data_IF_627019416249
#
_entry.id   IF_627019416249
#
_cell.length_a   1.000
_cell.length_b   1.000
_cell.length_c   1.000
_cell.angle_alpha   90.00
_cell.angle_beta   90.00
_cell.angle_gamma   90.00
#
_symmetry.space_group_name_H-M   'P 1'
#
loop_
_entity.id
_entity.type
_entity.pdbx_description
1 polymer ?
#
# COMPACT_ATOMS: atom_id res chain seq x y z
N UNK A 1 44.04 -23.38 56.66
CA UNK A 1 43.54 -22.49 55.85
C UNK A 1 42.49 -23.26 55.39
N UNK A 2 40.76 -23.17 55.78
CA UNK A 2 40.07 -23.78 55.74
C UNK A 2 38.69 -23.09 54.67
N UNK A 3 38.46 -23.53 52.98
CA UNK A 3 37.83 -22.71 52.32
C UNK A 3 36.50 -22.49 52.60
N UNK A 4 35.92 -21.86 52.36
CA UNK A 4 34.52 -20.91 53.01
C UNK A 4 33.46 -21.63 52.17
N UNK A 5 32.69 -22.26 53.27
CA UNK A 5 31.82 -23.03 52.27
C UNK A 5 30.23 -22.64 52.02
N UNK A 6 30.08 -21.43 52.17
CA UNK A 6 29.31 -20.39 52.01
C UNK A 6 29.64 -20.07 50.26
N UNK A 7 30.57 -20.15 50.09
CA UNK A 7 30.56 -19.42 48.14
C UNK A 7 30.48 -20.91 47.53
N UNK A 8 30.44 -22.20 48.09
CA UNK A 8 30.51 -23.11 47.45
C UNK A 8 28.59 -23.71 46.75
N UNK A 9 27.94 -23.13 47.66
CA UNK A 9 26.46 -23.16 48.01
C UNK A 9 26.07 -22.33 47.32
N UNK A 10 26.48 -21.29 47.15
CA UNK A 10 25.84 -19.72 46.54
C UNK A 10 26.04 -20.64 44.37
N UNK A 11 27.61 -20.95 44.70
CA UNK A 11 27.57 -21.25 43.17
C UNK A 11 26.69 -22.38 42.88
N UNK A 12 26.50 -23.58 43.39
CA UNK A 12 25.81 -24.76 43.56
C UNK A 12 24.08 -24.29 43.07
N UNK A 13 23.47 -23.49 43.53
CA UNK A 13 22.41 -22.74 43.51
C UNK A 13 21.83 -21.81 42.00
N UNK A 14 23.39 -21.19 41.85
CA UNK A 14 22.94 -20.28 40.39
C UNK A 14 23.16 -21.42 39.19
N UNK A 15 24.18 -22.53 39.09
CA UNK A 15 24.25 -23.93 38.19
C UNK A 15 22.77 -24.29 38.35
N UNK A 16 22.71 -24.62 39.18
CA UNK A 16 20.91 -25.27 39.31
C UNK A 16 20.15 -24.82 38.59
N UNK A 17 19.88 -22.93 39.41
CA UNK A 17 18.41 -21.82 38.59
C UNK A 17 18.95 -22.25 36.79
N UNK A 18 20.13 -22.06 36.39
CA UNK A 18 20.70 -21.58 34.85
C UNK A 18 20.35 -22.93 34.46
N UNK A 19 20.70 -24.07 34.78
CA UNK A 19 20.44 -25.52 33.90
C UNK A 19 19.22 -25.64 33.55
N UNK A 20 18.14 -25.46 35.36
CA UNK A 20 16.08 -25.61 35.26
C UNK A 20 16.09 -24.56 33.99
N UNK A 21 16.35 -23.28 34.20
CA UNK A 21 15.98 -22.22 32.93
C UNK A 21 16.20 -22.78 31.28
N UNK A 22 17.86 -23.21 31.21
CA UNK A 22 18.04 -23.67 29.72
C UNK A 22 16.75 -25.23 29.37
N UNK A 23 16.69 -25.92 30.56
CA UNK A 23 15.73 -27.14 30.07
C UNK A 23 14.57 -26.92 29.65
N UNK A 24 13.92 -25.51 30.45
CA UNK A 24 12.31 -24.70 30.27
C UNK A 24 12.14 -24.80 28.47
N UNK A 25 13.53 -24.14 28.85
CA UNK A 25 13.91 -23.35 27.04
C UNK A 25 14.02 -24.32 26.26
N UNK A 26 14.52 -25.18 26.20
CA UNK A 26 14.56 -26.28 25.25
C UNK A 26 13.49 -27.41 25.10
N UNK A 27 12.22 -27.30 26.19
CA UNK A 27 11.31 -27.96 26.10
C UNK A 27 10.29 -27.23 25.29
N UNK A 28 10.32 -25.80 26.01
CA UNK A 28 9.45 -24.81 25.18
C UNK A 28 9.45 -25.21 23.38
N UNK A 29 10.99 -24.85 23.30
CA UNK A 29 11.18 -24.86 21.95
C UNK A 29 11.39 -26.38 21.13
N UNK A 30 11.44 -27.58 21.44
CA UNK A 30 10.97 -28.67 21.38
C UNK A 30 9.40 -29.13 20.97
N UNK A 31 8.61 -28.76 22.02
CA UNK A 31 6.88 -28.18 21.49
C UNK A 31 6.37 -27.32 20.62
N UNK A 32 7.49 -26.65 19.60
CA UNK A 32 7.23 -25.33 18.85
C UNK A 32 7.48 -26.59 17.75
N UNK A 33 8.04 -27.32 17.76
CA UNK A 33 8.77 -28.21 16.49
C UNK A 33 7.89 -29.32 15.82
N UNK A 34 7.14 -29.71 16.49
CA UNK A 34 5.94 -30.97 15.95
C UNK A 34 4.78 -30.23 15.43
N UNK A 35 5.03 -29.89 14.52
CA UNK A 35 3.61 -30.16 12.94
C UNK A 35 2.87 -29.27 13.15
N UNK A 36 2.86 -28.33 11.90
CA UNK A 36 1.45 -26.96 12.57
C UNK A 36 -0.11 -28.13 12.66
N UNK A 37 -0.99 -28.09 13.53
CA UNK A 37 -1.54 -28.94 13.16
C UNK A 37 -2.91 -28.21 12.27
N UNK A 38 -3.75 -28.88 11.08
CA UNK A 38 -4.42 -28.30 10.47
C UNK A 38 -5.47 -27.32 11.09
N UNK A 39 -6.16 -27.29 11.68
CA UNK A 39 -7.15 -26.59 12.92
C UNK A 39 -6.51 -25.19 13.19
N UNK A 40 -4.46 -24.85 13.07
CA UNK A 40 -4.21 -23.29 13.78
C UNK A 40 -4.38 -22.49 12.12
N UNK A 41 -4.08 -22.76 10.93
CA UNK A 41 -4.32 -22.30 10.14
C UNK A 41 -5.51 -21.65 9.57
N UNK A 42 -6.81 -22.24 10.04
CA UNK A 42 -8.03 -21.99 10.07
C UNK A 42 -8.37 -21.22 11.51
N UNK A 43 -8.28 -21.81 12.19
CA UNK A 43 -7.83 -20.49 13.97
C UNK A 43 -7.55 -19.00 13.72
N UNK A 44 -6.12 -19.42 12.45
CA UNK A 44 -5.64 -17.80 12.65
C UNK A 44 -6.49 -16.97 11.85
N UNK A 45 -7.07 -17.75 10.43
CA UNK A 45 -7.65 -17.11 9.52
C UNK A 45 -9.20 -16.42 10.29
N UNK A 46 -9.67 -17.16 11.02
CA UNK A 46 -10.62 -17.13 11.43
C UNK A 46 -10.73 -15.98 12.68
N UNK A 47 -9.58 -15.93 13.47
CA UNK A 47 -9.34 -14.79 13.94
C UNK A 47 -8.09 -14.07 14.21
N UNK A 48 -8.24 -13.14 12.74
CA UNK A 48 -6.93 -12.34 12.49
C UNK A 48 -5.93 -11.57 13.85
N UNK A 49 -5.10 -11.00 13.76
CA UNK A 49 -4.91 -9.88 14.86
C UNK A 49 -5.01 -8.94 14.32
N UNK A 50 -5.92 -8.07 15.75
CA UNK A 50 -6.74 -6.74 15.49
C UNK A 50 -6.46 -5.70 14.48
N UNK A 51 -4.99 -5.65 14.26
CA UNK A 51 -4.24 -4.53 13.40
C UNK A 51 -4.11 -4.85 11.93
N UNK A 52 -4.50 -6.42 11.70
CA UNK A 52 -4.47 -7.00 10.34
C UNK A 52 -6.35 -6.83 9.74
N UNK A 53 -7.04 -7.05 11.11
CA UNK A 53 -8.46 -7.10 11.05
C UNK A 53 -8.73 -5.67 10.64
N UNK A 54 -8.42 -4.30 11.12
CA UNK A 54 -8.52 -3.29 10.86
C UNK A 54 -8.10 -2.55 9.56
N UNK A 55 -6.57 -3.37 9.20
CA UNK A 55 -6.29 -3.01 7.60
C UNK A 55 -7.46 -3.35 6.20
N UNK A 56 -7.89 -4.66 6.83
CA UNK A 56 -9.32 -5.02 5.52
C UNK A 56 -10.66 -4.81 6.15
N UNK A 57 -10.67 -4.03 7.46
CA UNK A 57 -12.21 -3.27 7.62
C UNK A 57 -12.01 -1.68 6.70
N UNK A 58 -10.88 -1.34 6.91
CA UNK A 58 -10.49 -0.07 6.17
C UNK A 58 -10.69 0.26 4.48
N UNK A 59 -9.80 -0.88 4.04
CA UNK A 59 -10.03 -1.22 3.09
C UNK A 59 -11.22 -1.81 1.85
N UNK A 60 -12.47 -2.14 3.02
CA UNK A 60 -13.43 -2.61 2.44
C UNK A 60 -14.57 -1.77 2.64
N UNK A 61 -14.36 -0.36 3.88
CA UNK A 61 -15.02 0.96 3.30
C UNK A 61 -14.34 1.43 2.82
N UNK A 62 -13.08 2.26 2.28
CA UNK A 62 -13.10 2.61 1.05
C UNK A 62 -13.65 2.06 -0.23
N UNK A 63 -13.17 0.36 -0.42
CA UNK A 63 -14.15 0.33 -1.65
C UNK A 63 -15.16 0.33 -1.69
N UNK A 64 -16.25 0.15 -0.81
CA UNK A 64 -17.82 0.68 -0.61
C UNK A 64 -18.18 2.31 -1.07
N UNK A 65 -16.96 3.13 0.07
CA UNK A 65 -17.25 4.41 -0.36
C UNK A 65 -16.60 5.00 -1.84
N UNK A 66 -15.56 4.60 -2.41
CA UNK A 66 -15.25 4.75 -3.66
C UNK A 66 -16.56 4.05 -4.45
N UNK A 67 -16.99 3.13 -4.62
CA UNK A 67 -18.53 2.54 -5.00
C UNK A 67 -19.69 3.41 -5.02
N UNK A 68 -19.72 3.84 -4.11
CA UNK A 68 -20.99 4.78 -3.88
C UNK A 68 -20.72 5.93 -4.15
N UNK A 69 -19.59 6.62 -3.75
CA UNK A 69 -19.12 8.50 -4.40
C UNK A 69 -19.00 8.67 -5.73
N UNK A 70 -18.70 7.48 -6.50
CA UNK A 70 -18.53 7.18 -7.60
C UNK A 70 -19.47 7.39 -8.43
N UNK A 71 -20.56 6.95 -8.13
CA UNK A 71 -22.33 6.57 -9.13
C UNK A 71 -23.23 8.03 -8.70
N UNK A 72 -22.50 8.92 -7.50
CA UNK A 72 -23.58 9.69 -7.63
C UNK A 72 -22.56 11.00 -8.34
N UNK A 73 -23.48 11.70 -9.17
CA UNK A 73 -23.39 13.18 -9.94
C UNK A 73 -22.90 14.30 -8.88
N UNK A 74 -21.68 14.95 -9.13
CA UNK A 74 -21.22 16.00 -8.53
C UNK A 74 -20.21 15.19 -7.30
N UNK A 75 -20.70 14.62 -6.86
CA UNK A 75 -19.87 13.82 -5.54
C UNK A 75 -18.61 13.46 -6.08
N UNK A 76 -18.34 12.23 -7.48
CA UNK A 76 -18.02 11.90 -7.79
C UNK A 76 -16.58 12.88 -8.39
N UNK A 77 -16.79 13.97 -8.17
CA UNK A 77 -15.45 15.21 -8.60
C UNK A 77 -14.60 15.10 -7.47
N UNK A 78 -15.39 14.64 -6.25
CA UNK A 78 -14.19 14.77 -5.10
C UNK A 78 -13.01 13.97 -5.15
N UNK A 79 -13.29 12.78 -5.89
CA UNK A 79 -12.19 11.45 -6.27
C UNK A 79 -11.48 12.16 -7.69
N UNK A 80 -11.42 13.19 -8.33
CA UNK A 80 -10.30 13.92 -9.33
C UNK A 80 -9.05 13.47 -9.09
N UNK A 81 -8.73 14.40 -7.65
CA UNK A 81 -7.59 14.11 -7.78
C UNK A 81 -6.74 12.68 -7.49
N UNK A 82 -7.49 11.60 -7.04
CA UNK A 82 -7.27 10.72 -6.80
C UNK A 82 -7.17 9.42 -7.94
N UNK A 83 -8.61 10.22 -9.22
CA UNK A 83 -8.46 9.48 -10.13
C UNK A 83 -6.84 9.93 -11.27
N UNK A 84 -6.61 11.15 -11.24
CA UNK A 84 -5.55 11.72 -11.83
C UNK A 84 -3.99 11.13 -11.57
N UNK A 85 -4.13 11.03 -10.06
CA UNK A 85 -3.02 10.32 -9.51
C UNK A 85 -3.15 8.71 -9.96
N UNK A 86 -3.89 7.55 -9.89
CA UNK A 86 -4.04 6.78 -10.80
C UNK A 86 -3.28 7.08 -11.97
N UNK A 87 -4.39 7.39 -13.00
CA UNK A 87 -3.79 8.11 -14.58
C UNK A 87 -2.38 8.05 -14.62
N UNK A 88 -2.10 8.95 -13.72
CA UNK A 88 -0.69 9.28 -13.44
C UNK A 88 -0.12 7.75 -13.39
N UNK A 89 0.06 7.33 -12.43
CA UNK A 89 0.21 5.64 -12.60
C UNK A 89 0.10 4.83 -13.51
N UNK A 90 -1.20 4.37 -14.49
CA UNK A 90 -1.32 3.97 -15.44
C UNK A 90 -0.21 4.03 -16.38
N UNK A 91 -0.28 5.23 -16.56
CA UNK A 91 0.50 6.12 -18.17
C UNK A 91 2.17 5.94 -17.31
N UNK A 92 2.81 6.01 -16.32
CA UNK A 92 4.21 5.76 -15.93
C UNK A 92 4.21 4.26 -16.21
N UNK A 93 3.48 3.57 -15.79
CA UNK A 93 3.64 2.03 -16.04
C UNK A 93 3.96 1.70 -17.87
N UNK A 94 3.38 2.44 -18.64
CA UNK A 94 3.77 2.23 -19.74
C UNK A 94 5.29 2.87 -20.34
N UNK A 95 5.67 4.08 -19.62
CA UNK A 95 7.22 4.62 -19.54
C UNK A 95 8.16 3.78 -19.59
N UNK A 96 7.74 3.28 -18.01
CA UNK A 96 8.37 2.07 -17.45
C UNK A 96 9.19 0.67 -18.48
N UNK A 97 7.96 0.29 -18.38
CA UNK A 97 7.75 -1.19 -19.89
C UNK A 97 8.47 -0.34 -20.76
N UNK A 98 8.07 0.41 -21.66
CA UNK A 98 8.59 1.15 -22.46
C UNK A 98 10.35 1.13 -22.87
N UNK A 99 10.75 1.66 -21.49
CA UNK A 99 12.25 1.62 -21.13
C UNK A 99 13.06 0.61 -21.50
N UNK A 100 12.14 -0.50 -20.44
CA UNK A 100 12.69 -1.52 -20.15
C UNK A 100 13.22 -2.59 -21.53
N UNK A 101 12.27 -2.36 -22.30
CA UNK A 101 11.93 -2.97 -23.65
C UNK A 101 12.71 -2.37 -25.16
N UNK A 102 13.21 -1.01 -24.42
CA UNK A 102 14.23 -0.37 -25.27
C UNK A 102 13.36 0.73 -26.43
N UNK A 103 12.08 1.07 -25.98
CA UNK A 103 11.93 1.93 -26.65
C UNK A 103 11.85 3.69 -26.03
N UNK A 104 12.02 4.67 -26.61
CA UNK A 104 11.67 6.38 -26.69
C UNK A 104 11.09 6.81 -25.97
N UNK A 105 10.85 7.25 -24.53
CA UNK A 105 10.11 8.40 -24.38
C UNK A 105 10.11 9.16 -25.00
N UNK A 106 8.63 10.10 -25.73
CA UNK A 106 8.62 11.29 -26.35
C UNK A 106 7.57 12.22 -25.77
N UNK A 107 6.43 12.03 -24.93
CA UNK A 107 6.11 12.22 -24.18
C UNK A 107 5.03 11.93 -23.18
N UNK A 108 4.90 12.21 -22.43
CA UNK A 108 3.99 11.59 -21.03
C UNK A 108 3.07 12.61 -20.50
N UNK A 109 1.72 12.88 -20.78
CA UNK A 109 1.03 13.27 -20.41
C UNK A 109 -0.64 13.05 -19.77
N UNK A 110 -0.44 14.00 -18.76
CA UNK A 110 -2.02 13.58 -18.53
C UNK A 110 -2.56 14.36 -18.51
N UNK A 111 -4.14 14.54 -18.52
CA UNK A 111 -5.58 15.04 -18.55
C UNK A 111 -6.23 15.60 -17.81
N UNK A 112 -6.45 16.73 -17.21
CA UNK A 112 -7.12 17.04 -15.98
C UNK A 112 -8.41 16.04 -16.04
N UNK A 113 -9.01 15.85 -16.94
CA UNK A 113 -10.72 15.10 -17.62
C UNK A 113 -10.35 13.43 -17.49
N UNK A 114 -9.33 13.02 -16.83
CA UNK A 114 -9.40 11.62 -15.95
C UNK A 114 -8.65 10.81 -17.39
N UNK A 115 -8.23 11.49 -18.49
CA UNK A 115 -7.53 11.09 -19.74
C UNK A 115 -5.95 10.93 -19.40
N UNK A 116 -5.09 10.24 -20.14
CA UNK A 116 -3.60 10.16 -20.11
C UNK A 116 -3.25 9.70 -21.67
N UNK A 117 -1.67 9.69 -22.07
CA UNK A 117 -1.40 9.33 -23.23
C UNK A 117 0.15 8.97 -23.04
N UNK A 118 0.62 8.20 -23.11
CA UNK A 118 2.45 8.45 -23.05
C UNK A 118 2.62 7.68 -24.42
N UNK A 119 3.26 8.64 -24.89
CA UNK A 119 3.25 8.89 -26.53
C UNK A 119 5.40 8.02 -26.42
N UNK A 120 5.36 6.73 -27.08
CA UNK A 120 6.60 5.81 -27.26
C UNK A 120 7.18 5.70 -29.12
N UNK A 121 8.69 5.58 -28.89
CA UNK A 121 8.87 5.30 -30.01
C UNK A 121 10.00 4.24 -29.93
N UNK A 122 9.61 2.91 -30.41
CA UNK A 122 10.01 1.27 -30.75
C UNK A 122 9.54 0.59 -29.42
N UNK A 123 10.19 -0.55 -29.20
CA UNK A 123 10.12 -1.38 -27.95
C UNK A 123 9.25 -2.41 -28.60
N UNK A 124 8.73 -3.37 -27.34
CA UNK A 124 7.41 -4.35 -27.60
C UNK A 124 6.24 -3.96 -26.72
N UNK A 125 5.33 -4.09 -27.75
CA UNK A 125 4.11 -2.95 -28.41
C UNK A 125 3.70 -4.30 -27.18
N UNK A 126 3.72 -5.41 -27.18
CA UNK A 126 2.54 -6.68 -26.30
C UNK A 126 3.07 -6.29 -24.93
N UNK A 127 3.90 -6.16 -24.42
CA UNK A 127 4.55 -5.75 -23.11
C UNK A 127 3.92 -4.55 -22.65
N UNK A 128 4.10 -3.49 -23.38
CA UNK A 128 3.68 -2.24 -23.38
C UNK A 128 2.08 -1.81 -22.89
N UNK A 129 1.40 -2.64 -23.95
CA UNK A 129 -0.03 -2.18 -24.05
C UNK A 129 -0.54 -2.88 -22.68
N UNK A 130 -0.33 -3.50 -21.97
CA UNK A 130 -0.81 -4.08 -20.83
C UNK A 130 -0.23 -3.67 -19.80
N UNK A 131 1.15 -3.03 -19.91
CA UNK A 131 1.57 -2.77 -18.39
C UNK A 131 0.82 -1.36 -18.06
N UNK A 132 0.06 -0.50 -18.23
CA UNK A 132 -0.63 0.39 -17.97
C UNK A 132 -1.19 -0.18 -16.38
N UNK A 133 -2.62 -0.98 -17.16
CA UNK A 133 -2.93 -1.70 -16.29
C UNK A 133 -2.66 -2.55 -14.93
N UNK A 134 -1.76 -3.64 -15.25
CA UNK A 134 -0.69 -4.34 -14.87
C UNK A 134 0.24 -3.73 -13.70
N UNK A 135 0.50 -2.31 -14.44
CA UNK A 135 1.39 -1.49 -12.60
C UNK A 135 0.72 -0.51 -12.21
N UNK A 136 -0.43 0.11 -12.51
CA UNK A 136 -1.09 0.79 -11.67
C UNK A 136 -1.84 -0.68 -10.80
N UNK A 137 -2.12 -1.65 -11.14
CA UNK A 137 -2.95 -2.38 -10.24
C UNK A 137 -1.88 -3.40 -9.42
N UNK A 138 -0.06 -3.13 -9.72
CA UNK A 138 0.35 -3.65 -8.57
C UNK A 138 1.16 -2.20 -7.66
N UNK A 139 1.09 -1.11 -8.54
CA UNK A 139 1.50 0.07 -7.19
C UNK A 139 0.49 0.27 -6.10
N UNK A 140 -0.91 0.17 -6.19
CA UNK A 140 -2.13 -0.22 -5.29
C UNK A 140 -1.80 -1.24 -4.78
N UNK A 141 -1.70 -2.48 -5.26
CA UNK A 141 -0.94 -3.86 -4.59
C UNK A 141 -0.22 -3.21 -3.09
N UNK A 142 1.15 -3.26 -4.08
CA UNK A 142 2.28 -2.39 -3.09
C UNK A 142 1.91 -1.56 -1.63
N UNK A 143 1.36 -0.18 -2.14
CA UNK A 143 0.47 0.84 -1.52
C UNK A 143 -0.47 0.01 -0.26
N UNK A 144 -1.02 -0.82 -0.40
CA UNK A 144 -2.34 -1.65 0.43
C UNK A 144 -1.14 -2.47 1.65
N UNK A 145 -0.27 -3.09 0.72
CA UNK A 145 1.20 -4.03 0.88
C UNK A 145 1.53 -3.07 2.10
N UNK A 146 2.36 -1.98 2.08
CA UNK A 146 3.39 -0.95 2.78
C UNK A 146 2.04 -0.78 4.13
N UNK A 147 0.68 -0.48 3.85
CA UNK A 147 -0.14 -0.20 4.74
C UNK A 147 0.21 -1.53 6.30
N UNK A 148 0.19 -2.44 6.16
CA UNK A 148 0.78 -3.63 7.29
C UNK A 148 1.73 -2.76 8.40
N UNK A 149 2.78 -2.03 8.26
CA UNK A 149 3.46 -1.83 8.98
C UNK A 149 3.77 -0.27 9.25
N UNK A 150 3.73 0.55 10.09
CA UNK A 150 3.68 1.70 10.39
C UNK A 150 4.73 2.55 9.11
N UNK A 151 5.81 2.01 9.15
CA UNK A 151 6.64 2.82 8.89
C UNK A 151 7.19 2.69 7.32
N UNK A 152 6.54 1.31 7.37
CA UNK A 152 6.62 1.47 5.38
C UNK A 152 5.42 2.51 5.22
N UNK A 153 4.27 2.31 5.89
CA UNK A 153 3.03 3.36 5.29
C UNK A 153 3.56 4.57 5.34
N UNK A 154 4.51 5.57 6.70
CA UNK A 154 5.39 6.67 6.51
C UNK A 154 5.31 6.94 5.10
N UNK A 155 6.76 5.65 4.81
CA UNK A 155 7.03 6.25 3.62
C UNK A 155 5.78 6.57 2.30
N UNK A 156 5.30 5.43 2.06
CA UNK A 156 4.71 5.29 1.22
C UNK A 156 3.04 6.73 1.16
N UNK A 157 2.63 7.15 2.35
CA UNK A 157 2.25 8.26 2.11
C UNK A 157 2.94 9.37 1.99
N UNK A 158 4.30 9.47 2.19
CA UNK A 158 5.51 10.56 1.45
C UNK A 158 5.19 10.56 -0.35
N UNK A 159 5.42 9.01 -0.82
CA UNK A 159 5.30 8.60 -2.21
C UNK A 159 4.06 9.27 -2.58
N UNK A 160 2.79 9.27 -1.92
CA UNK A 160 1.58 9.90 -2.52
C UNK A 160 1.55 10.91 -2.55
N UNK A 161 1.87 11.54 -1.41
CA UNK A 161 1.79 13.41 -1.44
C UNK A 161 2.58 13.30 -2.47
N UNK A 162 3.86 12.92 -2.62
CA UNK A 162 4.61 13.16 -3.70
C UNK A 162 4.32 13.28 -5.07
N UNK A 163 3.22 12.27 -5.76
CA UNK A 163 3.21 11.81 -6.41
C UNK A 163 1.43 13.11 -6.94
N UNK A 164 1.20 13.43 -5.97
CA UNK A 164 -0.79 14.48 -5.96
C UNK A 164 0.23 15.71 -6.24
N UNK A 165 1.64 15.74 -5.92
CA UNK A 165 2.58 17.17 -5.81
C UNK A 165 2.50 16.94 -7.45
N UNK A 166 3.18 16.02 -8.22
CA UNK A 166 3.40 16.18 -9.60
C UNK A 166 2.37 16.30 -10.46
N UNK A 167 1.12 15.40 -9.89
CA UNK A 167 -0.18 15.51 -10.78
C UNK A 167 -0.84 16.78 -10.97
N UNK A 168 -0.84 17.89 -9.76
CA UNK A 168 -0.77 19.21 -10.14
C UNK A 168 -0.19 19.81 -10.80
N UNK A 169 0.69 19.52 -11.60
CA UNK A 169 1.48 20.24 -12.50
C UNK A 169 0.48 19.99 -13.68
N UNK A 170 0.00 18.86 -14.17
CA UNK A 170 -0.72 18.64 -15.51
C UNK A 170 -2.02 19.19 -15.02
N UNK A 171 -3.07 19.17 -13.87
CA UNK A 171 -3.56 20.56 -13.72
C UNK A 171 -3.71 21.63 -13.93
N UNK A 172 -2.56 22.07 -14.27
CA UNK A 172 -2.73 23.84 -14.41
C UNK A 172 -3.89 24.95 -14.64
N UNK A 173 -4.46 24.37 -15.83
CA UNK A 173 -5.62 25.46 -16.31
C UNK A 173 -7.28 24.71 -15.40
N UNK A 174 -6.87 24.08 -14.75
CA UNK A 174 -8.05 23.52 -13.80
C UNK A 174 -8.03 23.83 -12.26
N UNK A 175 -8.52 24.92 -11.89
CA UNK A 175 -8.43 25.50 -10.53
C UNK A 175 -9.33 24.90 -9.55
N UNK A 176 -10.03 24.44 -10.07
CA UNK A 176 -11.10 23.71 -9.12
C UNK A 176 -10.21 22.40 -8.62
N UNK A 177 -9.83 21.24 -9.80
CA UNK A 177 -8.48 20.45 -9.41
C UNK A 177 -7.43 20.48 -8.64
N UNK A 178 -7.10 21.63 -9.07
CA UNK A 178 -6.12 22.09 -7.93
C UNK A 178 -6.29 22.26 -6.84
N UNK A 179 -7.18 23.57 -6.70
CA UNK A 179 -7.52 23.45 -5.29
C UNK A 179 -8.10 22.32 -4.36
N UNK A 180 -8.57 21.68 -5.34
CA UNK A 180 -9.31 20.15 -4.33
C UNK A 180 -8.28 19.44 -4.32
N UNK A 181 -6.83 19.17 -4.96
CA UNK A 181 -5.57 18.23 -4.85
C UNK A 181 -4.70 19.09 -3.40
N UNK A 182 -4.54 20.29 -3.68
CA UNK A 182 -3.98 20.66 -2.10
C UNK A 182 -4.97 20.20 -0.78
N UNK A 183 -6.57 20.33 -1.19
CA UNK A 183 -7.19 20.17 0.10
C UNK A 183 -7.13 18.66 0.91
N UNK A 184 -6.98 17.80 -0.38
CA UNK A 184 -6.47 16.43 -0.20
C UNK A 184 -4.81 16.75 0.52
N UNK A 185 -3.78 17.04 -0.55
CA UNK A 185 -2.35 17.32 0.12
C UNK A 185 -2.74 17.39 1.59
N UNK A 186 -3.69 18.78 1.94
CA UNK A 186 -3.35 19.57 3.61
C UNK A 186 -4.04 18.29 4.41
N UNK A 187 -5.48 17.65 4.08
CA UNK A 187 -5.59 16.92 4.83
C UNK A 187 -4.87 15.85 4.99
N UNK A 188 -3.56 14.99 4.38
CA UNK A 188 -2.90 14.00 4.62
C UNK A 188 -1.72 14.62 5.85
N UNK A 189 -1.20 15.87 5.26
CA UNK A 189 -0.51 16.73 6.78
C UNK A 189 -1.23 16.87 8.02
N UNK A 190 -2.38 17.35 7.87
CA UNK A 190 -3.66 17.19 9.06
C UNK A 190 -3.25 16.35 9.58
N UNK A 191 -3.37 15.03 9.04
CA UNK A 191 -3.72 13.36 9.72
C UNK A 191 -2.22 12.92 10.13
N UNK A 192 -1.10 13.45 9.69
CA UNK A 192 0.07 13.33 10.25
C UNK A 192 0.13 14.10 11.42
N UNK A 193 -0.31 15.10 11.31
CA UNK A 193 0.06 15.84 12.66
C UNK A 193 -0.64 15.40 13.86
N UNK A 194 -1.74 14.93 13.36
CA UNK A 194 -3.09 14.77 14.36
C UNK A 194 -2.83 13.46 14.89
N UNK A 195 -2.73 12.98 13.85
CA UNK A 195 -3.34 10.99 14.17
C UNK A 195 -1.77 9.99 13.63
N UNK A 196 -0.73 10.50 13.98
CA UNK A 196 0.79 10.09 13.62
C UNK A 196 0.56 8.80 13.45
N UNK A 197 -0.20 8.03 14.35
CA UNK A 197 -0.11 6.52 14.50
C UNK A 197 -0.97 5.43 13.50
N UNK A 198 -2.13 6.30 13.23
CA UNK A 198 -3.07 5.61 12.01
C UNK A 198 -3.95 6.55 11.11
N UNK A 199 -3.57 7.82 11.01
CA UNK A 199 -3.48 8.65 9.82
C UNK A 199 -2.86 8.12 8.53
N UNK A 200 -1.85 8.41 8.17
CA UNK A 200 -1.27 7.74 6.99
C UNK A 200 -1.81 6.50 6.49
N UNK A 201 -2.16 5.51 7.62
CA UNK A 201 -2.65 4.56 7.16
C UNK A 201 -3.73 4.59 5.95
N UNK A 202 -4.62 5.46 6.30
CA UNK A 202 -5.85 5.36 5.87
C UNK A 202 -5.69 6.14 4.46
N UNK A 203 -4.71 7.18 4.33
CA UNK A 203 -4.77 7.74 2.88
C UNK A 203 -4.37 6.47 1.93
N UNK A 204 -2.95 5.54 2.64
CA UNK A 204 -2.44 5.14 1.72
C UNK A 204 -3.44 3.77 1.25
N UNK A 205 -3.86 3.59 2.33
CA UNK A 205 -4.98 2.23 2.13
C UNK A 205 -6.12 2.80 0.90
N UNK A 206 -6.62 4.10 0.84
CA UNK A 206 -7.38 4.96 -0.05
C UNK A 206 -7.18 5.03 -1.58
N UNK A 207 -5.13 5.69 -1.76
CA UNK A 207 -4.70 5.55 -2.54
C UNK A 207 -4.48 4.04 -3.28
N UNK A 208 -4.08 3.68 -2.46
CA UNK A 208 -4.00 1.66 -3.19
C UNK A 208 -5.20 1.19 -3.63
N UNK A 209 -6.17 1.13 -3.13
CA UNK A 209 -8.11 0.67 -2.93
C UNK A 209 -8.16 1.47 -4.44
N UNK A 210 -8.12 2.73 -4.69
CA UNK A 210 -8.54 3.28 -5.98
C UNK A 210 -7.44 3.43 -7.11
N UNK A 211 -6.33 2.57 -6.62
CA UNK A 211 -5.67 2.54 -7.64
C UNK A 211 -5.78 1.35 -8.31
N UNK A 212 -6.54 0.01 -7.51
CA UNK A 212 -6.71 -1.70 -7.90
C UNK A 212 -8.42 -1.48 -9.20
N UNK A 213 -9.29 -0.50 -8.09
CA UNK A 213 -10.68 -0.32 -8.62
C UNK A 213 -10.43 0.30 -9.84
N UNK A 214 -9.72 1.42 -9.68
CA UNK A 214 -9.67 2.48 -11.40
C UNK A 214 -9.41 1.37 -12.57
N UNK A 215 -7.84 0.63 -12.27
CA UNK A 215 -7.03 -0.05 -13.23
C UNK A 215 -8.38 -0.89 -13.69
N UNK A 216 -8.80 -1.46 -13.16
CA UNK A 216 -10.30 -2.05 -13.68
C UNK A 216 -11.23 -1.88 -14.30
N UNK A 217 -11.79 -0.64 -13.98
CA UNK A 217 -12.65 0.75 -14.58
C UNK A 217 -11.95 0.98 -15.89
N UNK A 218 -10.79 1.23 -15.75
CA UNK A 218 -9.94 1.79 -17.10
C UNK A 218 -9.99 0.42 -17.93
N UNK A 219 -10.07 -0.65 -17.62
CA UNK A 219 -9.70 -1.90 -18.56
C UNK A 219 -11.56 -1.96 -19.09
N UNK A 220 -12.33 -1.98 -18.32
CA UNK A 220 -14.10 -1.79 -18.64
C UNK A 220 -13.83 -1.27 -19.83
N UNK A 221 -13.85 0.44 -19.27
CA UNK A 221 -13.92 1.50 -20.51
C UNK A 221 -13.74 0.87 -21.93
N UNK A 222 -11.99 0.56 -21.57
CA UNK A 222 -11.37 0.41 -22.81
C UNK A 222 -11.96 -0.66 -23.93
N UNK A 223 -12.02 -1.69 -23.75
CA UNK A 223 -12.30 -3.02 -23.64
C UNK A 223 -13.97 -3.13 -24.27
N UNK A 224 -15.01 -2.83 -23.15
CA UNK A 224 -16.29 -2.70 -23.19
C UNK A 224 -17.08 -1.30 -24.18
N UNK A 225 -16.69 -0.29 -23.43
CA UNK A 225 -17.52 0.91 -24.01
C UNK A 225 -16.84 1.31 -25.38
N UNK A 226 -15.46 1.16 -25.94
CA UNK A 226 -14.86 1.90 -26.91
C UNK A 226 -15.48 0.83 -28.20
N UNK A 227 -16.85 0.34 -28.04
CA UNK A 227 -17.61 -0.49 -28.91
C UNK A 227 -18.75 0.67 -29.62
#
# INVERSE_FOLDING_TARGET
MAPHPFLHLAARTIANATVSAISATVSANETAATTPPSGTLFNRLAKPPSDTARVFEIMGWHLLTFLAVWNIPYLGRLLDPYKLLVVAFHEFSHAIVGKCTGATIESVEVTPDQGGATRLRGGNACLILPAGYIGSSVIGSVLVFCSFNLLACKIASCFVALSMIMTMWWAHDHAFTRWLTLFWLMSLVYEWAVFADYGPQFYVIAAGVMSVTYSLWDMVEDLIRRR
#
